data_IF_130541528111
#
_entry.id   IF_130541528111
#
_cell.length_a   1.000
_cell.length_b   1.000
_cell.length_c   1.000
_cell.angle_alpha   90.00
_cell.angle_beta   90.00
_cell.angle_gamma   90.00
#
_symmetry.space_group_name_H-M   'P 1'
#
loop_
_entity.id
_entity.type
_entity.pdbx_description
1 polymer ?
#
# COMPACT_ATOMS: atom_id res chain seq x y z
N UNK A 1 -4.29 -37.50 40.87
CA UNK A 1 -2.74 -37.35 40.46
C UNK A 1 -3.26 -36.37 38.62
N UNK A 2 -3.07 -35.53 39.33
CA UNK A 2 -3.32 -34.42 37.81
C UNK A 2 -2.87 -34.59 36.26
N UNK A 3 -3.17 -34.63 35.43
CA UNK A 3 -3.24 -35.44 33.87
C UNK A 3 -3.42 -33.60 33.68
N UNK A 4 -2.72 -33.02 32.99
CA UNK A 4 -2.28 -31.79 31.36
C UNK A 4 -3.12 -30.68 31.58
N UNK A 5 -2.63 -30.22 32.33
CA UNK A 5 -3.03 -28.33 32.11
C UNK A 5 -2.11 -27.84 30.93
N UNK A 6 -2.19 -28.36 29.50
CA UNK A 6 -1.73 -28.27 28.41
C UNK A 6 -2.07 -27.54 27.64
N UNK A 7 -3.37 -26.36 27.99
CA UNK A 7 -3.63 -25.22 27.28
C UNK A 7 -2.84 -24.06 27.59
N UNK A 8 -1.62 -23.92 27.34
CA UNK A 8 -0.86 -22.45 27.31
C UNK A 8 -2.15 -22.05 26.43
N UNK A 9 -2.19 -20.62 27.03
CA UNK A 9 -2.94 -19.55 26.83
C UNK A 9 -1.90 -18.93 25.39
N UNK A 10 -3.19 -19.01 24.30
CA UNK A 10 -2.18 -18.34 23.21
C UNK A 10 -2.09 -16.95 23.58
N UNK A 11 -0.75 -16.78 23.68
CA UNK A 11 -0.65 -15.50 23.68
C UNK A 11 -1.24 -14.67 22.24
N UNK A 12 -2.15 -13.40 23.15
CA UNK A 12 -2.34 -12.79 22.02
C UNK A 12 -1.53 -12.13 20.87
N UNK A 13 -1.40 -12.33 19.81
CA UNK A 13 -0.31 -11.55 18.54
C UNK A 13 -0.28 -10.26 19.42
N UNK A 14 1.08 -9.71 19.55
CA UNK A 14 1.64 -8.80 20.30
C UNK A 14 1.30 -7.57 18.52
N UNK A 15 0.23 -6.83 19.18
CA UNK A 15 0.16 -5.83 17.85
C UNK A 15 1.20 -5.26 17.52
N UNK A 16 1.77 -4.92 16.30
CA UNK A 16 2.96 -5.17 15.73
C UNK A 16 3.19 -3.35 15.75
N UNK A 17 4.03 -3.64 16.34
CA UNK A 17 4.38 -1.73 16.40
C UNK A 17 5.34 -1.32 14.97
N UNK A 18 4.95 -0.47 14.63
CA UNK A 18 5.29 0.66 13.65
C UNK A 18 5.82 1.79 14.16
N UNK A 19 7.21 2.06 14.47
CA UNK A 19 8.37 3.21 15.24
C UNK A 19 8.48 4.22 13.60
N UNK A 20 7.86 5.48 14.47
CA UNK A 20 8.08 6.37 13.53
C UNK A 20 8.48 7.66 14.00
N UNK A 21 9.35 7.80 12.76
CA UNK A 21 10.07 8.97 13.54
C UNK A 21 9.72 10.46 14.43
N UNK A 22 8.81 10.95 13.72
CA UNK A 22 7.91 11.93 14.16
C UNK A 22 6.29 11.76 13.82
N UNK A 23 5.54 12.60 14.83
CA UNK A 23 4.50 12.86 15.33
C UNK A 23 3.37 13.23 13.59
N UNK A 24 4.19 14.25 13.18
CA UNK A 24 4.00 14.23 11.52
C UNK A 24 3.78 13.32 10.62
N UNK A 25 4.53 12.34 10.88
CA UNK A 25 4.54 11.01 9.69
C UNK A 25 3.17 10.12 10.35
N UNK A 26 2.57 10.29 11.53
CA UNK A 26 1.53 9.57 11.84
C UNK A 26 0.68 10.90 11.46
N UNK A 27 0.75 12.23 11.18
CA UNK A 27 -0.86 12.82 10.71
C UNK A 27 -0.48 12.24 9.53
N UNK A 28 0.79 12.72 8.67
CA UNK A 28 0.64 12.13 7.03
C UNK A 28 -0.02 10.91 6.74
N UNK A 29 0.29 9.49 7.60
CA UNK A 29 -0.55 8.58 7.74
C UNK A 29 -1.78 8.64 7.48
N UNK A 30 -2.25 9.36 8.43
CA UNK A 30 -4.00 9.50 8.53
C UNK A 30 -4.72 9.74 7.58
N UNK A 31 -4.06 11.03 6.75
CA UNK A 31 -4.42 11.99 6.10
C UNK A 31 -4.50 11.08 4.49
N UNK A 32 -3.53 9.70 4.66
CA UNK A 32 -3.37 9.15 3.07
C UNK A 32 -4.20 8.44 3.18
N UNK A 33 -4.43 7.60 4.66
CA UNK A 33 -5.64 6.54 4.56
C UNK A 33 -7.06 7.26 4.35
N UNK A 34 -7.18 8.14 4.68
CA UNK A 34 -8.83 9.01 4.45
C UNK A 34 -8.27 9.38 3.18
N UNK A 35 -7.68 9.81 2.26
CA UNK A 35 -8.25 9.63 1.13
C UNK A 35 -8.09 8.72 0.35
N UNK A 36 -7.08 7.84 0.18
CA UNK A 36 -7.38 6.28 0.19
C UNK A 36 -8.94 5.62 0.31
N UNK A 37 -9.06 5.36 1.45
CA UNK A 37 -10.18 4.68 2.45
C UNK A 37 -11.66 6.01 1.45
N UNK A 38 -11.99 7.00 0.94
CA UNK A 38 -12.86 7.13 0.69
C UNK A 38 -12.74 6.68 -0.69
N UNK A 39 -11.88 6.32 -1.55
CA UNK A 39 -11.50 5.67 -2.82
C UNK A 39 -12.47 4.42 -3.11
N UNK A 40 -12.10 3.78 -1.88
CA UNK A 40 -12.14 2.19 -1.41
C UNK A 40 -13.90 1.96 -0.73
N UNK A 41 -14.44 3.09 -0.40
CA UNK A 41 -15.72 3.24 -0.30
C UNK A 41 -16.18 3.15 -1.11
N UNK A 42 -16.36 4.20 -1.66
CA UNK A 42 -16.55 4.55 -3.54
C UNK A 42 -17.22 2.91 -4.36
N UNK A 43 -16.07 2.39 -3.96
CA UNK A 43 -16.36 1.40 -4.70
C UNK A 43 -16.63 0.13 -4.33
N UNK A 44 -16.85 0.45 -2.89
CA UNK A 44 -17.49 -0.24 -1.73
C UNK A 44 -19.03 -0.42 -2.19
N UNK A 45 -19.92 1.23 -2.65
CA UNK A 45 -21.07 1.49 -2.82
C UNK A 45 -21.34 1.09 -4.09
N UNK A 46 -20.58 0.95 -4.90
CA UNK A 46 -20.78 0.16 -6.16
C UNK A 46 -20.94 -1.34 -6.56
N UNK A 47 -20.38 -2.25 -5.56
CA UNK A 47 -21.09 -3.85 -5.34
C UNK A 47 -19.23 -4.32 -5.91
N UNK A 48 -18.19 -3.39 -5.57
CA UNK A 48 -17.15 -4.39 -6.25
C UNK A 48 -16.16 -4.30 -4.94
N UNK A 49 -16.34 -3.49 -4.35
CA UNK A 49 -15.33 -4.05 -2.83
C UNK A 49 -14.27 -3.71 -2.70
N UNK A 50 -13.40 -3.07 -2.33
CA UNK A 50 -11.91 -2.95 -1.86
C UNK A 50 -10.99 -3.44 -3.08
N UNK A 51 -10.05 -2.74 -3.77
CA UNK A 51 -9.01 -3.50 -4.51
C UNK A 51 -8.53 -4.49 -4.03
N UNK A 52 -8.39 -5.74 -4.61
CA UNK A 52 -7.43 -7.02 -3.75
C UNK A 52 -6.01 -6.08 -3.90
N UNK A 53 -5.47 -6.29 -3.04
CA UNK A 53 -4.23 -6.07 -2.81
C UNK A 53 -2.85 -7.50 -3.41
N UNK A 54 -3.66 -8.90 -3.56
CA UNK A 54 -3.49 -9.77 -4.21
C UNK A 54 -4.00 -10.33 -5.53
N UNK A 55 -3.73 -10.48 -6.46
CA UNK A 55 -4.15 -10.91 -7.66
C UNK A 55 -4.10 -12.97 -7.74
N UNK A 56 -5.16 -13.36 -7.32
CA UNK A 56 -5.13 -14.72 -7.82
C UNK A 56 -4.69 -15.10 -9.52
N UNK A 57 -3.76 -15.69 -9.61
CA UNK A 57 -3.19 -16.24 -10.70
C UNK A 57 -3.80 -17.32 -11.36
N UNK A 58 -4.47 -17.11 -12.52
CA UNK A 58 -5.11 -18.38 -13.15
C UNK A 58 -5.12 -19.86 -12.81
N UNK A 59 -3.49 -19.58 -13.45
CA UNK A 59 -3.15 -20.60 -13.99
C UNK A 59 -2.35 -21.81 -12.63
N UNK A 60 -2.00 -21.21 -11.60
CA UNK A 60 -1.21 -21.90 -10.55
C UNK A 60 -1.88 -21.71 -9.11
N UNK A 61 -2.71 -20.96 -8.89
CA UNK A 61 -3.18 -20.53 -7.48
C UNK A 61 -2.08 -19.28 -6.38
N UNK A 62 -1.21 -19.16 -7.35
CA UNK A 62 -0.41 -18.59 -6.18
C UNK A 62 -0.70 -17.16 -6.40
N UNK A 63 -1.29 -16.73 -5.06
CA UNK A 63 -0.82 -14.95 -4.81
C UNK A 63 -0.25 -14.12 -5.10
N UNK A 64 -0.38 -13.17 -6.51
CA UNK A 64 0.68 -12.04 -7.04
C UNK A 64 0.25 -10.88 -6.13
N UNK A 65 0.77 -9.87 -5.60
CA UNK A 65 0.79 -8.89 -5.66
C UNK A 65 0.20 -7.70 -7.03
N UNK A 66 -0.79 -6.93 -7.07
CA UNK A 66 -1.13 -6.23 -7.98
C UNK A 66 0.16 -4.98 -7.45
N UNK A 67 0.53 -5.49 -8.45
CA UNK A 67 2.00 -4.40 -8.81
C UNK A 67 1.53 -2.86 -8.91
N UNK A 68 0.69 -2.95 -9.78
CA UNK A 68 0.30 -1.54 -10.10
C UNK A 68 -0.33 -0.46 -9.15
N UNK A 69 -1.43 -1.53 -7.97
CA UNK A 69 -2.05 -0.91 -6.85
C UNK A 69 -1.18 -0.71 -5.42
N UNK A 70 -0.28 -1.55 -5.52
CA UNK A 70 0.80 -1.10 -4.62
C UNK A 70 1.80 -0.02 -4.78
N UNK A 71 2.46 -0.12 -6.25
CA UNK A 71 2.69 1.35 -6.71
C UNK A 71 2.29 2.79 -6.51
N UNK A 72 0.74 2.27 -6.67
CA UNK A 72 0.09 3.85 -6.51
C UNK A 72 -0.40 3.88 -5.14
N UNK A 73 -0.15 2.91 -4.47
CA UNK A 73 -0.51 3.79 -2.65
C UNK A 73 0.90 4.03 -2.00
N UNK A 74 2.22 3.52 -2.73
CA UNK A 74 3.29 3.83 -2.24
C UNK A 74 3.71 5.37 -3.30
N UNK A 75 3.29 5.70 -4.56
CA UNK A 75 3.70 6.85 -4.69
C UNK A 75 2.59 7.96 -4.74
N UNK A 76 1.68 7.70 -4.13
CA UNK A 76 0.28 8.49 -3.48
C UNK A 76 0.95 8.69 -1.86
N UNK A 77 1.36 8.00 -1.22
CA UNK A 77 2.28 8.14 -0.09
C UNK A 77 3.47 8.98 -0.31
N UNK A 78 4.36 8.76 -1.08
CA UNK A 78 5.78 9.40 -1.17
C UNK A 78 5.26 11.32 -1.99
N UNK A 79 4.78 11.23 -2.72
CA UNK A 79 4.10 12.56 -3.25
C UNK A 79 3.46 13.14 -2.22
N UNK A 80 2.74 12.58 -1.40
CA UNK A 80 1.93 13.31 0.14
C UNK A 80 2.98 13.97 1.05
N UNK A 81 4.09 12.88 1.52
CA UNK A 81 5.09 12.91 2.37
C UNK A 81 6.03 14.48 1.78
N UNK A 82 6.20 14.72 0.15
CA UNK A 82 7.03 15.60 -0.41
C UNK A 82 6.24 16.71 0.04
N UNK A 83 4.69 16.89 -0.74
CA UNK A 83 3.91 18.20 -0.26
C UNK A 83 3.78 18.62 1.15
N UNK A 84 4.23 18.14 1.89
CA UNK A 84 4.54 18.45 3.35
C UNK A 84 5.61 18.66 3.73
N UNK A 85 7.00 18.45 3.14
CA UNK A 85 7.83 18.78 3.29
C UNK A 85 8.78 17.24 4.61
N UNK A 86 7.63 16.31 4.93
CA UNK A 86 8.21 15.29 5.73
C UNK A 86 8.91 13.86 4.99
N UNK A 87 9.73 13.56 5.31
CA UNK A 87 10.51 12.66 4.56
C UNK A 87 9.42 11.01 4.60
N UNK A 88 9.78 10.49 3.59
CA UNK A 88 9.26 9.24 3.20
C UNK A 88 9.94 8.45 4.26
N UNK A 89 9.42 7.13 5.11
CA UNK A 89 9.59 6.17 5.97
C UNK A 89 8.47 4.87 5.42
N UNK A 90 9.75 3.78 5.36
CA UNK A 90 8.80 2.74 5.05
C UNK A 90 7.99 1.75 5.90
N UNK A 91 8.00 2.36 7.45
CA UNK A 91 7.05 2.10 8.53
C UNK A 91 6.26 2.40 8.43
N UNK A 92 5.79 4.33 7.66
CA UNK A 92 4.52 4.58 7.91
C UNK A 92 4.18 3.76 6.62
N UNK A 93 5.11 3.55 5.46
CA UNK A 93 4.03 2.98 4.16
C UNK A 93 3.44 1.41 4.38
N UNK A 94 4.56 0.77 5.59
CA UNK A 94 3.93 -0.41 5.96
C UNK A 94 2.45 -0.29 6.60
N UNK A 95 2.53 0.57 7.53
CA UNK A 95 2.04 1.03 8.31
C UNK A 95 -0.07 1.14 7.87
N UNK A 96 0.38 2.04 6.13
CA UNK A 96 -0.68 2.75 5.20
C UNK A 96 -1.32 1.09 4.98
N UNK A 97 -0.14 0.37 3.92
CA UNK A 97 -0.71 -1.09 3.70
C UNK A 97 -1.58 -2.05 4.85
N UNK A 98 -1.29 -1.75 6.36
CA UNK A 98 -1.94 -2.39 7.42
C UNK A 98 -3.27 -2.00 7.57
N UNK A 99 -3.06 -0.59 7.41
CA UNK A 99 -4.89 0.11 7.95
C UNK A 99 -5.68 -0.32 6.83
N UNK A 100 -4.80 -0.54 5.05
CA UNK A 100 -6.27 -0.73 4.22
C UNK A 100 -6.07 -2.50 3.89
N UNK A 101 -4.94 -3.61 4.25
CA UNK A 101 -5.59 -4.37 4.39
C UNK A 101 -5.61 -5.44 5.11
N UNK A 102 -4.36 -5.44 5.68
CA UNK A 102 -3.65 -5.88 7.51
C UNK A 102 -2.75 -6.42 7.26
N UNK A 103 -1.96 -6.57 8.40
CA UNK A 103 0.02 -6.57 9.07
C UNK A 103 0.51 -7.64 7.94
N UNK A 104 -0.43 -8.57 7.90
CA UNK A 104 0.08 -10.41 7.05
C UNK A 104 0.57 -9.32 5.61
N UNK A 105 -0.46 -8.71 4.81
CA UNK A 105 -0.38 -8.49 3.58
C UNK A 105 0.46 -6.75 3.40
N UNK A 106 1.04 -6.49 4.32
CA UNK A 106 1.50 -5.14 4.58
C UNK A 106 2.90 -5.64 4.56
N UNK A 107 2.91 -6.78 5.29
CA UNK A 107 4.28 -6.98 5.01
C UNK A 107 4.98 -7.82 3.64
N UNK A 108 4.08 -8.30 3.03
CA UNK A 108 4.28 -8.79 1.70
C UNK A 108 4.58 -7.35 0.51
N UNK A 109 3.67 -6.44 0.86
CA UNK A 109 3.67 -5.18 0.11
C UNK A 109 4.95 -4.64 0.23
N UNK A 110 5.47 -4.57 1.20
CA UNK A 110 6.67 -3.62 1.60
C UNK A 110 7.95 -4.74 0.92
N UNK A 111 7.73 -5.67 1.33
CA UNK A 111 8.94 -6.64 0.45
C UNK A 111 8.89 -6.75 -0.83
N UNK A 112 7.68 -6.90 -1.60
CA UNK A 112 7.27 -6.07 -2.98
C UNK A 112 7.98 -5.23 -3.50
N UNK A 113 7.31 -4.00 -2.25
CA UNK A 113 8.17 -2.60 -2.89
C UNK A 113 9.74 -2.00 -3.24
N UNK A 114 10.65 -3.16 -2.16
CA UNK A 114 11.55 -2.92 -2.26
C UNK A 114 12.42 -3.86 -3.35
N UNK A 115 11.39 -4.95 -3.65
CA UNK A 115 12.54 -5.52 -5.03
C UNK A 115 12.34 -4.80 -5.93
N UNK A 116 10.70 -4.52 -6.22
CA UNK A 116 10.66 -3.38 -7.30
C UNK A 116 11.70 -2.29 -7.68
N UNK A 117 11.57 -1.54 -6.64
CA UNK A 117 12.34 -0.03 -6.50
C UNK A 117 13.77 -0.82 -6.74
N UNK A 118 14.82 -2.06 -5.91
CA UNK A 118 16.20 -2.48 -6.66
C UNK A 118 16.31 -2.57 -7.88
N UNK A 119 15.00 -3.84 -8.50
CA UNK A 119 15.37 -4.12 -9.36
C UNK A 119 14.88 -2.64 -10.68
N UNK A 120 14.47 -2.06 -10.36
CA UNK A 120 14.01 -0.77 -11.25
C UNK A 120 15.19 0.51 -11.35
N UNK A 121 15.81 0.26 -10.33
CA UNK A 121 17.45 0.63 -10.11
C UNK A 121 18.51 0.49 -10.63
N UNK A 122 18.13 -0.98 -10.72
CA UNK A 122 19.60 -1.60 -10.96
C UNK A 122 19.81 -1.76 -12.79
N UNK A 123 18.45 -2.72 -13.22
CA UNK A 123 18.56 -2.83 -14.54
C UNK A 123 16.81 -2.85 -14.98
N UNK A 124 16.63 -1.78 -15.50
CA UNK A 124 14.89 -1.66 -15.89
C UNK A 124 14.63 -2.64 -17.31
N UNK A 125 15.57 -2.99 -17.67
CA UNK A 125 14.90 -3.55 -19.30
C UNK A 125 14.51 -4.88 -18.44
N UNK A 126 15.62 -5.68 -17.31
CA UNK A 126 15.38 -7.15 -16.50
C UNK A 126 13.94 -6.59 -15.85
N UNK A 127 13.71 -5.50 -14.79
CA UNK A 127 12.56 -5.05 -14.50
C UNK A 127 11.26 -5.35 -15.06
N UNK A 128 11.36 -4.78 -16.27
CA UNK A 128 10.41 -4.23 -17.04
C UNK A 128 10.49 -6.07 -17.55
N UNK A 129 10.89 -7.04 -17.71
CA UNK A 129 10.59 -8.57 -17.87
C UNK A 129 10.09 -9.01 -16.77
N UNK A 130 10.05 -8.47 -15.92
CA UNK A 130 9.45 -9.01 -14.60
C UNK A 130 7.88 -8.33 -14.14
N UNK A 131 7.92 -7.99 -14.74
CA UNK A 131 6.67 -6.90 -14.61
C UNK A 131 6.48 -5.67 -13.76
N UNK A 132 7.65 -5.05 -13.37
CA UNK A 132 7.57 -3.87 -12.29
C UNK A 132 7.64 -2.41 -12.99
N UNK A 133 7.65 -2.53 -14.24
CA UNK A 133 6.92 -1.65 -14.92
C UNK A 133 5.36 -1.18 -14.89
N UNK A 134 4.26 -2.06 -14.65
CA UNK A 134 3.17 -1.71 -13.69
C UNK A 134 3.50 -1.13 -12.38
N UNK A 135 4.23 -1.85 -11.51
CA UNK A 135 4.24 -0.72 -10.69
C UNK A 135 5.22 0.66 -10.59
N UNK A 136 5.96 1.01 -11.35
CA UNK A 136 6.26 2.07 -11.44
C UNK A 136 5.39 3.13 -11.96
N UNK A 137 4.50 2.01 -13.19
CA UNK A 137 2.89 3.20 -13.89
C UNK A 137 2.15 3.43 -12.40
N UNK A 138 1.81 2.42 -11.52
CA UNK A 138 1.34 2.66 -10.41
C UNK A 138 1.80 4.12 -9.37
N UNK A 139 3.35 3.91 -9.40
CA UNK A 139 3.91 5.20 -8.65
C UNK A 139 3.90 6.26 -9.46
N UNK A 140 3.73 6.45 -10.39
CA UNK A 140 3.57 7.63 -11.47
C UNK A 140 2.14 8.10 -11.27
N UNK A 141 0.82 7.15 -11.26
CA UNK A 141 -0.47 7.71 -11.27
C UNK A 141 -0.76 8.04 -9.70
N UNK A 142 -0.36 7.55 -9.17
CA UNK A 142 -0.62 8.11 -7.31
C UNK A 142 -0.20 9.71 -7.04
N UNK A 143 1.22 9.41 -7.23
CA UNK A 143 2.38 10.57 -7.53
C UNK A 143 1.61 12.21 -8.24
N UNK A 144 1.60 11.80 -9.33
CA UNK A 144 0.72 12.53 -10.29
C UNK A 144 -0.52 13.20 -9.37
N UNK A 145 -1.50 12.07 -9.43
CA UNK A 145 -2.86 12.68 -8.69
C UNK A 145 -2.62 13.70 -7.26
N UNK A 146 -1.76 13.37 -5.96
CA UNK A 146 -1.19 13.81 -5.11
C UNK A 146 -1.06 15.25 -5.32
N UNK A 147 -0.16 15.70 -6.91
CA UNK A 147 0.52 16.83 -7.23
C UNK A 147 -0.84 17.32 -7.90
N UNK A 148 -1.16 16.68 -8.72
CA UNK A 148 -2.87 17.55 -9.16
C UNK A 148 -3.81 17.94 -8.31
N UNK A 149 -3.67 17.38 -7.59
CA UNK A 149 -4.62 17.92 -5.80
C UNK A 149 -4.14 19.08 -5.62
N UNK A 150 -2.77 18.98 -4.97
CA UNK A 150 -2.26 19.86 -4.34
C UNK A 150 -2.14 21.45 -4.97
N UNK A 151 -2.19 21.03 -6.25
CA UNK A 151 -2.17 22.12 -6.88
C UNK A 151 -3.25 22.69 -7.84
N UNK A 152 -4.44 22.29 -7.08
CA UNK A 152 -6.40 22.44 -7.27
C UNK A 152 -6.33 21.97 -8.73
N UNK A 153 -5.62 21.54 -9.81
CA UNK A 153 -5.67 21.26 -11.09
C UNK A 153 -6.77 20.24 -11.18
N UNK A 154 -7.19 19.13 -10.15
CA UNK A 154 -8.18 18.31 -10.32
C UNK A 154 -9.26 18.21 -9.03
N UNK A 155 -10.24 17.83 -9.11
CA UNK A 155 -11.26 17.52 -8.01
C UNK A 155 -10.54 16.33 -7.12
N UNK A 156 -10.90 16.11 -5.84
CA UNK A 156 -10.32 14.75 -5.24
C UNK A 156 -9.86 13.97 -5.73
N UNK A 157 -8.89 12.94 -4.97
CA UNK A 157 -8.20 12.29 -5.77
C UNK A 157 -9.49 10.92 -5.89
N UNK A 158 -9.21 10.24 -7.60
CA UNK A 158 -10.30 9.72 -7.58
C UNK A 158 -9.57 8.33 -8.94
N UNK A 159 -8.75 8.04 -9.15
CA UNK A 159 -7.69 7.84 -10.23
C UNK A 159 -7.99 6.20 -9.22
N UNK A 160 -7.64 5.84 -8.76
CA UNK A 160 -8.04 4.55 -7.87
C UNK A 160 -8.99 3.90 -8.38
N UNK A 161 -10.36 4.79 -7.67
CA UNK A 161 -11.90 3.98 -7.76
C UNK A 161 -12.26 4.09 -9.27
N UNK A 162 -11.54 4.96 -10.35
CA UNK A 162 -12.03 5.34 -11.70
C UNK A 162 -11.10 3.61 -12.71
N UNK A 163 -9.49 3.12 -12.15
CA UNK A 163 -9.13 2.15 -12.56
C UNK A 163 -9.66 0.62 -11.60
N UNK A 164 -10.84 0.85 -10.67
CA UNK A 164 -11.33 -0.16 -10.54
C UNK A 164 -12.71 -0.29 -10.24
N UNK A 165 -13.52 0.45 -10.75
CA UNK A 165 -14.77 1.21 -11.33
C UNK A 165 -15.90 0.01 -12.38
#
# INVERSE_FOLDING_TARGET
MGLLNFLKKRKQPEQKSYPLTKPEVMDLVTDVCSALGLQYRMLENCGIGAPPLFKKNSDNDEAAIDLWLAGYISGFYDASSQCRGVSFELNALELIFSVLYNEHDAEFAIREYHIARMSLESDRAAAVLFGYDEFEEGMLAGGNEVYDWANNLTDPPFKLYKKYS
#
